data_IF_827667941266
#
_entry.id   IF_827667941266
#
_cell.length_a   1.000
_cell.length_b   1.000
_cell.length_c   1.000
_cell.angle_alpha   90.00
_cell.angle_beta   90.00
_cell.angle_gamma   90.00
#
_symmetry.space_group_name_H-M   'P 1'
#
loop_
_entity.id
_entity.type
_entity.pdbx_description
1 polymer ?
#
# COMPACT_ATOMS: atom_id res chain seq x y z
N UNK A 1 39.54 11.66 -15.59
CA UNK A 1 37.83 11.83 -16.21
C UNK A 1 36.78 10.69 -15.51
N UNK A 2 36.56 11.12 -14.25
CA UNK A 2 35.95 10.29 -13.32
C UNK A 2 34.16 10.29 -13.51
N UNK A 3 33.93 10.35 -14.58
CA UNK A 3 32.82 10.19 -14.83
C UNK A 3 32.15 9.53 -16.29
N UNK A 4 33.53 8.74 -17.42
CA UNK A 4 33.12 7.63 -18.49
C UNK A 4 32.80 6.66 -17.66
N UNK A 5 31.07 5.80 -18.86
CA UNK A 5 30.59 4.82 -17.98
C UNK A 5 31.52 3.59 -18.94
N UNK A 6 32.58 3.20 -18.11
CA UNK A 6 33.03 1.87 -18.55
C UNK A 6 33.15 0.55 -19.62
N UNK A 7 33.11 1.22 -20.84
CA UNK A 7 32.18 0.41 -21.95
C UNK A 7 32.89 -1.14 -22.31
N UNK A 8 33.91 -1.48 -21.66
CA UNK A 8 34.61 -2.63 -21.61
C UNK A 8 33.93 -4.02 -20.61
N UNK A 9 33.10 -3.20 -19.71
CA UNK A 9 32.60 -4.08 -19.04
C UNK A 9 31.15 -4.66 -19.15
N UNK A 10 31.04 -6.25 -18.77
CA UNK A 10 29.46 -6.49 -19.20
C UNK A 10 28.56 -5.33 -18.32
N UNK A 11 27.79 -4.41 -19.47
CA UNK A 11 26.64 -3.92 -18.60
C UNK A 11 25.44 -4.67 -17.68
N UNK A 12 25.76 -4.21 -16.62
CA UNK A 12 24.07 -5.28 -15.90
C UNK A 12 23.37 -3.95 -15.44
N UNK A 13 22.47 -4.75 -15.75
CA UNK A 13 20.55 -3.86 -15.73
C UNK A 13 19.83 -4.65 -14.99
N UNK A 14 18.96 -4.27 -14.48
CA UNK A 14 17.69 -4.62 -13.68
C UNK A 14 16.59 -5.25 -14.66
N UNK A 15 16.29 -6.52 -14.64
CA UNK A 15 15.21 -7.40 -15.54
C UNK A 15 14.01 -6.40 -15.52
N UNK A 16 13.28 -5.98 -14.19
CA UNK A 16 12.24 -5.05 -14.73
C UNK A 16 12.89 -3.62 -15.47
N UNK A 17 13.86 -3.44 -15.67
CA UNK A 17 14.20 -2.20 -16.31
C UNK A 17 14.54 -2.36 -18.22
N UNK A 18 15.28 -3.89 -18.18
CA UNK A 18 15.52 -4.53 -19.36
C UNK A 18 13.90 -4.41 -20.17
N UNK A 19 13.28 -5.26 -19.08
CA UNK A 19 11.77 -5.53 -20.02
C UNK A 19 11.05 -4.37 -20.27
N UNK A 20 10.72 -3.54 -19.32
CA UNK A 20 10.51 -2.22 -19.60
C UNK A 20 10.92 -0.79 -20.58
N UNK A 21 12.29 -1.34 -21.15
CA UNK A 21 12.80 -0.33 -22.26
C UNK A 21 12.58 -1.50 -23.84
N UNK A 22 12.99 -2.54 -23.29
CA UNK A 22 13.26 -3.26 -24.47
C UNK A 22 12.13 -4.48 -25.41
N UNK A 23 11.03 -5.09 -24.05
CA UNK A 23 10.10 -5.84 -24.18
C UNK A 23 8.98 -5.33 -23.70
N UNK A 24 8.37 -3.73 -24.76
CA UNK A 24 7.00 -3.64 -24.53
C UNK A 24 6.11 -4.63 -25.40
N UNK A 25 5.30 -5.06 -25.18
CA UNK A 25 4.10 -5.74 -26.18
C UNK A 25 5.02 -6.90 -26.12
N UNK A 26 5.64 -7.48 -25.53
CA UNK A 26 6.22 -8.95 -26.02
C UNK A 26 5.42 -10.27 -25.39
N UNK A 27 5.06 -9.93 -24.10
CA UNK A 27 3.92 -10.77 -23.59
C UNK A 27 3.32 -10.79 -23.99
N UNK A 28 2.23 -11.77 -24.18
CA UNK A 28 0.79 -11.40 -24.07
C UNK A 28 0.31 -11.42 -22.16
N UNK A 29 0.69 -11.84 -21.43
CA UNK A 29 0.20 -11.53 -19.95
C UNK A 29 1.35 -11.21 -19.24
N UNK A 30 1.47 -10.37 -17.83
CA UNK A 30 2.49 -10.24 -17.16
C UNK A 30 1.10 -10.50 -15.53
N UNK A 31 2.09 -11.92 -14.49
CA UNK A 31 1.23 -11.84 -13.41
C UNK A 31 1.95 -11.47 -12.63
N UNK A 32 1.78 -10.95 -11.49
CA UNK A 32 2.04 -10.36 -10.24
C UNK A 32 1.71 -11.25 -9.28
N UNK A 33 1.81 -12.02 -8.06
CA UNK A 33 1.34 -12.86 -7.20
C UNK A 33 1.78 -12.16 -6.13
N UNK A 34 1.00 -12.07 -5.08
CA UNK A 34 1.09 -11.42 -3.69
C UNK A 34 1.05 -10.26 -3.75
N UNK A 35 0.27 -9.48 -4.94
CA UNK A 35 0.77 -7.85 -5.30
C UNK A 35 0.69 -6.98 -3.73
N UNK A 36 -0.16 -7.31 -2.93
CA UNK A 36 -0.06 -6.37 -1.71
C UNK A 36 1.27 -6.25 -0.57
N UNK A 37 2.56 -6.69 -1.46
CA UNK A 37 3.19 -7.19 -0.96
C UNK A 37 4.35 -5.73 -1.91
N UNK A 38 3.61 -5.56 -2.58
CA UNK A 38 3.95 -4.73 -3.55
C UNK A 38 3.44 -2.96 -3.32
N UNK A 39 2.48 -2.87 -2.59
CA UNK A 39 1.84 -1.54 -1.95
C UNK A 39 3.10 -0.16 -1.85
N UNK A 40 4.41 -0.82 -1.39
CA UNK A 40 5.65 0.03 -0.62
C UNK A 40 5.73 1.24 -1.95
N UNK A 41 6.81 2.01 -1.75
CA UNK A 41 7.08 2.72 -3.06
C UNK A 41 8.87 2.27 -2.68
N UNK A 42 8.72 0.96 -3.76
CA UNK A 42 9.52 0.17 -3.85
C UNK A 42 10.16 0.17 -4.75
N UNK A 43 11.80 -0.27 -5.52
CA UNK A 43 11.96 -1.07 -6.80
C UNK A 43 11.57 -2.27 -6.67
N UNK A 44 10.77 -3.10 -6.22
CA UNK A 44 9.47 -3.96 -6.73
C UNK A 44 8.44 -3.62 -6.59
N UNK A 45 7.80 -2.53 -6.26
CA UNK A 45 7.00 -1.74 -6.06
C UNK A 45 6.72 -1.14 -7.78
N UNK A 46 7.94 -0.50 -7.97
CA UNK A 46 8.03 0.06 -9.72
C UNK A 46 8.35 -1.25 -10.50
N UNK A 47 8.30 -2.36 -9.94
CA UNK A 47 8.63 -3.49 -11.06
C UNK A 47 7.24 -3.90 -11.44
N UNK A 48 6.42 -4.06 -10.92
CA UNK A 48 5.10 -4.20 -10.80
C UNK A 48 4.57 -3.21 -12.41
N UNK A 49 4.63 -1.87 -11.90
CA UNK A 49 4.11 -1.11 -13.06
C UNK A 49 4.76 -1.48 -14.56
N UNK A 50 6.08 -1.41 -14.45
CA UNK A 50 6.65 -1.76 -15.56
C UNK A 50 6.46 -3.13 -16.10
N UNK A 51 5.92 -4.17 -15.17
CA UNK A 51 5.70 -5.55 -15.50
C UNK A 51 4.21 -4.82 -16.19
N UNK A 52 3.63 -4.70 -15.59
CA UNK A 52 1.67 -4.14 -16.14
C UNK A 52 1.95 -3.84 -17.65
N UNK A 53 2.56 -2.45 -17.75
CA UNK A 53 2.78 -2.02 -19.10
C UNK A 53 3.96 -2.82 -20.21
N UNK A 54 4.67 -3.81 -19.54
CA UNK A 54 5.25 -4.57 -20.87
C UNK A 54 4.64 -5.06 -21.30
N UNK A 55 3.29 -5.89 -20.53
CA UNK A 55 2.33 -7.01 -20.79
C UNK A 55 0.96 -6.34 -21.90
N UNK A 56 0.63 -7.42 -22.50
CA UNK A 56 -0.49 -6.72 -23.18
C UNK A 56 -1.83 -6.58 -22.31
N UNK A 57 -2.01 -8.06 -21.22
CA UNK A 57 -2.57 -8.07 -19.90
C UNK A 57 -1.78 -8.24 -18.87
N UNK A 58 -2.25 -7.53 -17.34
CA UNK A 58 -2.12 -7.72 -16.60
C UNK A 58 -2.77 -8.18 -15.45
N UNK A 59 -2.18 -9.50 -14.82
CA UNK A 59 -2.98 -10.14 -13.85
C UNK A 59 -2.16 -9.54 -12.53
N UNK A 60 -3.28 -9.32 -11.03
CA UNK A 60 -2.73 -9.33 -10.21
C UNK A 60 -2.99 -10.26 -9.30
N UNK A 61 -2.42 -10.90 -8.68
CA UNK A 61 -2.85 -12.17 -7.76
C UNK A 61 -2.96 -11.67 -5.76
N UNK A 62 -3.64 -11.71 -4.86
CA UNK A 62 -3.53 -11.86 -3.46
C UNK A 62 -4.65 -12.54 -2.55
N UNK A 63 -4.61 -13.01 -1.54
CA UNK A 63 -5.13 -13.60 -1.16
C UNK A 63 -5.72 -12.52 0.33
N UNK A 64 -4.95 -11.43 0.29
CA UNK A 64 -5.30 -10.20 1.20
C UNK A 64 -4.99 -8.87 0.34
N UNK A 65 -6.39 -8.12 -0.02
CA UNK A 65 -6.27 -7.12 -0.29
C UNK A 65 -6.07 -5.81 0.26
N UNK A 66 -5.99 -5.72 1.37
CA UNK A 66 -6.37 -4.48 2.22
C UNK A 66 -5.29 -4.74 3.47
N UNK A 67 -4.75 -4.23 3.99
CA UNK A 67 -4.22 -4.26 5.15
C UNK A 67 -4.51 -3.57 6.54
N UNK A 68 -6.28 -2.89 6.29
CA UNK A 68 -6.94 -2.51 7.19
C UNK A 68 -6.82 -0.74 6.84
N UNK A 69 -5.84 -0.62 6.01
CA UNK A 69 -6.32 1.06 5.42
C UNK A 69 -6.34 0.85 4.26
N UNK A 70 -7.26 2.07 3.49
CA UNK A 70 -7.68 2.45 2.23
C UNK A 70 -6.51 2.75 1.38
N UNK A 71 -5.88 3.66 1.75
CA UNK A 71 -4.78 3.79 0.96
C UNK A 71 -3.54 2.68 0.76
N UNK A 72 -3.64 1.15 1.37
CA UNK A 72 -2.17 0.28 1.46
C UNK A 72 -2.77 -0.31 -0.59
N UNK A 73 -4.16 -0.13 -0.76
CA UNK A 73 -4.21 -0.39 -2.65
C UNK A 73 -3.88 1.01 -3.18
N UNK A 74 -3.66 2.13 -2.82
CA UNK A 74 -3.35 3.43 -3.63
C UNK A 74 -2.96 3.57 -4.64
N UNK A 75 -1.48 2.99 -4.06
CA UNK A 75 0.01 2.75 -5.20
C UNK A 75 -0.59 1.49 -6.10
N UNK A 76 -0.87 0.46 -5.70
CA UNK A 76 -1.21 -0.70 -6.50
C UNK A 76 -2.39 -0.36 -7.58
N UNK A 77 -3.09 0.60 -7.20
CA UNK A 77 -4.67 0.90 -8.38
C UNK A 77 -3.74 1.86 -9.40
N UNK A 78 -2.78 2.76 -9.08
CA UNK A 78 -1.88 3.54 -10.00
C UNK A 78 -0.97 2.92 -10.90
N UNK A 79 -0.24 2.04 -10.36
CA UNK A 79 0.83 0.69 -11.39
C UNK A 79 -0.25 -0.12 -11.90
N UNK A 80 -1.42 -1.05 -11.87
CA UNK A 80 -2.32 -1.25 -12.94
C UNK A 80 -3.04 -0.20 -13.79
N UNK A 81 -3.40 0.83 -13.21
CA UNK A 81 -4.54 1.58 -14.20
C UNK A 81 -4.64 2.67 -13.45
N UNK A 82 -3.44 3.55 -13.66
CA UNK A 82 -3.17 5.17 -13.61
C UNK A 82 -4.13 6.00 -14.58
N UNK A 83 -4.86 5.51 -15.63
CA UNK A 83 -5.59 6.08 -16.54
C UNK A 83 -6.98 6.77 -15.61
N UNK A 84 -7.43 5.41 -15.18
CA UNK A 84 -8.24 5.68 -14.11
C UNK A 84 -8.46 6.16 -13.02
N UNK A 85 -7.36 6.09 -12.06
CA UNK A 85 -6.91 6.85 -10.98
C UNK A 85 -6.97 8.55 -10.89
N UNK A 86 -6.24 8.67 -12.67
CA UNK A 86 -6.19 10.32 -13.28
C UNK A 86 -7.68 10.75 -13.35
N UNK A 87 -8.36 10.02 -13.90
CA UNK A 87 -9.99 10.24 -14.39
C UNK A 87 -10.52 10.57 -13.09
N UNK A 88 -10.49 9.99 -12.20
CA UNK A 88 -10.82 9.96 -10.66
C UNK A 88 -10.24 10.87 -9.72
N UNK A 89 -9.35 12.21 -10.65
CA UNK A 89 -8.71 12.96 -9.87
C UNK A 89 -7.97 12.75 -8.71
N UNK A 90 -7.42 11.76 -8.80
CA UNK A 90 -6.70 11.43 -7.93
C UNK A 90 -5.25 11.36 -8.49
N UNK A 91 -4.00 12.25 -7.87
CA UNK A 91 -2.85 12.56 -8.27
C UNK A 91 -1.97 11.31 -7.61
N UNK A 92 -0.46 11.06 -8.76
CA UNK A 92 0.52 10.45 -8.16
C UNK A 92 1.44 10.86 -7.00
N UNK A 93 1.22 9.86 -6.11
CA UNK A 93 2.08 10.71 -4.70
C UNK A 93 1.82 10.87 -3.16
N UNK A 94 2.07 11.41 -3.18
CA UNK A 94 1.67 11.89 -1.20
C UNK A 94 0.35 12.71 -1.03
N UNK A 95 -0.03 13.55 -2.54
CA UNK A 95 -1.16 14.81 -2.00
C UNK A 95 -2.09 13.55 -2.62
N UNK A 96 -2.30 13.18 -4.19
CA UNK A 96 -3.17 12.39 -4.03
C UNK A 96 -3.85 11.08 -3.32
N UNK A 97 -2.40 10.21 -2.56
CA UNK A 97 -2.71 9.60 -1.66
C UNK A 97 -3.75 10.45 -0.45
N UNK A 98 -3.27 10.79 -0.24
CA UNK A 98 -3.88 11.80 0.80
C UNK A 98 -5.68 12.08 0.69
N UNK A 99 -5.73 12.60 -0.30
CA UNK A 99 -6.66 12.97 -1.17
C UNK A 99 -7.80 10.98 -1.34
N UNK A 100 -6.90 10.40 -1.44
CA UNK A 100 -7.85 9.01 -1.93
C UNK A 100 -8.31 8.58 0.11
N UNK A 101 -7.06 8.75 0.75
CA UNK A 101 -7.37 8.84 1.95
C UNK A 101 -8.64 9.10 2.61
N UNK A 102 -8.98 10.73 2.33
CA UNK A 102 -10.02 11.69 2.95
C UNK A 102 -11.24 11.15 2.20
N UNK A 103 -11.10 10.65 0.68
CA UNK A 103 -12.51 9.97 0.25
C UNK A 103 -12.97 8.56 0.96
N UNK A 104 -12.01 7.42 0.56
CA UNK A 104 -12.18 6.32 1.21
C UNK A 104 -11.78 5.67 2.13
N UNK A 105 -11.05 6.56 3.04
CA UNK A 105 -10.39 5.80 4.37
C UNK A 105 -10.75 6.73 5.54
N UNK A 106 -10.69 6.27 6.56
CA UNK A 106 -10.97 6.97 8.34
C UNK A 106 -9.37 8.21 8.57
N UNK A 107 -10.09 9.09 9.04
CA UNK A 107 -9.24 10.34 9.23
C UNK A 107 -9.57 10.66 10.77
N UNK A 108 -8.26 10.64 11.67
CA UNK A 108 -9.00 11.97 13.22
C UNK A 108 -7.92 12.62 12.77
N UNK A 109 -8.55 13.94 13.00
CA UNK A 109 -7.85 15.63 12.80
C UNK A 109 -7.43 15.70 14.53
N UNK A 110 -6.33 15.82 15.26
CA UNK A 110 -6.13 16.02 16.11
C UNK A 110 -5.52 17.81 16.16
N UNK A 111 -6.34 18.36 16.89
CA UNK A 111 -5.74 19.97 16.78
C UNK A 111 -5.38 20.39 18.62
N UNK A 112 -4.22 20.45 18.56
CA UNK A 112 -3.62 21.14 19.85
C UNK A 112 -3.84 22.69 19.62
N UNK A 113 -4.25 23.12 20.54
CA UNK A 113 -4.46 24.39 20.73
C UNK A 113 -3.78 24.76 22.11
N UNK A 114 -2.72 26.15 21.98
CA UNK A 114 -1.82 25.97 23.03
C UNK A 114 -2.69 27.84 23.34
N UNK A 115 -3.12 27.33 24.93
CA UNK A 115 -3.31 28.69 25.43
C UNK A 115 -2.32 29.73 26.08
N UNK A 116 -1.56 30.78 25.72
CA UNK A 116 -0.40 31.40 26.41
C UNK A 116 -1.75 32.84 26.52
N UNK A 117 -1.77 33.18 27.38
CA UNK A 117 -1.92 34.62 27.53
C UNK A 117 -1.07 35.94 26.76
N UNK A 118 -1.20 36.20 25.92
CA UNK A 118 0.00 36.49 25.45
C UNK A 118 -0.25 37.75 24.87
N UNK A 119 -0.55 39.08 26.05
CA UNK A 119 -1.03 40.78 25.58
C UNK A 119 0.21 41.21 24.81
N UNK A 120 1.10 40.63 24.20
CA UNK A 120 2.33 41.46 23.48
C UNK A 120 3.22 40.66 22.46
N UNK A 121 3.03 39.35 22.03
CA UNK A 121 3.56 38.92 20.82
C UNK A 121 3.20 37.55 19.60
N UNK A 122 3.62 37.18 18.71
CA UNK A 122 2.86 36.69 17.64
C UNK A 122 2.29 35.64 17.74
N UNK A 123 0.81 35.38 17.67
CA UNK A 123 0.34 34.44 17.41
C UNK A 123 0.39 33.23 17.34
N UNK A 124 -0.12 32.40 18.69
CA UNK A 124 0.17 30.79 18.89
C UNK A 124 0.03 30.15 17.69
N UNK A 125 1.37 29.06 17.44
CA UNK A 125 1.16 28.55 16.25
C UNK A 125 -0.30 26.96 16.78
N UNK A 126 -1.06 27.30 16.47
CA UNK A 126 -2.14 25.85 16.24
C UNK A 126 -1.27 24.86 15.66
N UNK A 127 -1.07 23.86 15.76
CA UNK A 127 -0.79 21.89 15.23
C UNK A 127 -1.54 21.30 15.39
N UNK A 128 -2.01 21.32 13.36
CA UNK A 128 -3.17 20.09 13.21
C UNK A 128 -2.47 19.14 12.67
N UNK A 129 -2.16 17.76 13.47
CA UNK A 129 -1.88 16.64 13.09
C UNK A 129 -3.55 15.63 12.51
N UNK A 130 -3.13 15.21 11.36
CA UNK A 130 -3.74 13.95 10.66
C UNK A 130 -3.47 12.85 10.72
N UNK A 131 -3.92 12.15 11.27
CA UNK A 131 -3.46 10.52 11.88
C UNK A 131 -4.51 9.67 10.84
N UNK A 132 -3.82 8.56 9.89
CA UNK A 132 -4.70 7.68 9.60
C UNK A 132 -5.11 6.64 10.53
N UNK A 133 -6.49 6.15 10.43
CA UNK A 133 -7.15 5.22 11.26
C UNK A 133 -7.41 3.83 10.30
N UNK A 134 -7.60 2.64 10.72
CA UNK A 134 -8.00 1.57 10.06
C UNK A 134 -9.43 1.65 9.32
N UNK A 135 -9.68 1.59 8.33
CA UNK A 135 -11.45 1.63 7.84
C UNK A 135 -11.39 1.91 6.34
N UNK A 136 -11.94 1.16 5.47
CA UNK A 136 -11.98 1.63 4.31
C UNK A 136 -13.68 1.49 3.81
N UNK A 137 -14.05 2.27 3.22
CA UNK A 137 -15.37 2.81 2.35
C UNK A 137 -15.11 1.58 1.70
N UNK A 138 -16.78 0.78 1.88
CA UNK A 138 -16.98 -0.07 1.01
C UNK A 138 -16.97 0.66 -0.35
N UNK A 139 -17.31 2.12 -0.85
CA UNK A 139 -17.43 2.63 -2.05
C UNK A 139 -16.34 2.02 -3.15
N UNK A 140 -15.22 2.12 -2.29
CA UNK A 140 -14.01 2.05 -3.01
C UNK A 140 -13.83 0.38 -3.51
N UNK A 141 -14.33 -0.60 -3.24
CA UNK A 141 -14.49 -2.16 -3.79
C UNK A 141 -15.59 -1.50 -5.36
N UNK A 142 -16.38 -1.15 -4.87
CA UNK A 142 -17.31 -0.98 -5.91
C UNK A 142 -17.32 -0.26 -7.26
N UNK A 143 -16.19 0.70 -6.59
CA UNK A 143 -15.99 1.57 -7.91
C UNK A 143 -14.31 0.86 -8.74
N UNK A 144 -13.65 0.63 -7.89
CA UNK A 144 -12.04 0.18 -8.57
C UNK A 144 -11.71 -0.98 -8.63
N UNK A 145 -12.63 -1.99 -8.10
CA UNK A 145 -12.21 -3.50 -7.80
C UNK A 145 -13.60 -4.34 -8.77
N UNK A 146 -14.57 -4.12 -8.14
CA UNK A 146 -15.92 -4.93 -8.39
C UNK A 146 -16.01 -5.08 -10.37
N UNK A 147 -15.40 -4.05 -10.90
CA UNK A 147 -14.60 -4.37 -12.59
C UNK A 147 -14.31 -5.37 -13.20
N UNK A 148 -12.92 -5.13 -12.49
CA UNK A 148 -11.72 -5.52 -12.85
C UNK A 148 -11.45 -6.88 -12.05
N UNK A 149 -12.00 -7.26 -10.90
CA UNK A 149 -11.73 -8.06 -10.34
C UNK A 149 -12.50 -9.62 -9.94
N UNK A 150 -11.70 -10.27 -10.03
CA UNK A 150 -12.87 -11.88 -9.39
C UNK A 150 -12.53 -12.26 -7.85
N UNK A 151 -13.66 -11.92 -6.74
CA UNK A 151 -13.42 -12.26 -6.37
C UNK A 151 -13.61 -13.88 -5.45
N UNK A 152 -13.01 -14.46 -4.90
CA UNK A 152 -13.23 -16.15 -4.51
C UNK A 152 -13.21 -16.72 -3.33
N UNK A 153 -14.38 -16.17 -2.74
CA UNK A 153 -14.35 -16.43 -1.37
C UNK A 153 -13.83 -18.08 -0.96
N UNK A 154 -13.29 -18.12 0.69
CA UNK A 154 -12.69 -19.75 0.78
C UNK A 154 -14.57 -20.05 1.62
N UNK A 155 -15.62 -19.71 1.70
CA UNK A 155 -16.55 -20.18 1.04
C UNK A 155 -17.15 -21.27 0.44
N UNK A 156 -16.86 -20.38 -0.64
CA UNK A 156 -16.78 -20.95 -2.13
C UNK A 156 -16.30 -22.50 -2.51
N UNK A 157 -15.31 -22.88 -1.09
CA UNK A 157 -14.61 -24.29 -1.49
C UNK A 157 -14.47 -24.53 -0.50
N UNK A 158 -14.49 -24.40 0.95
CA UNK A 158 -14.72 -24.78 1.98
C UNK A 158 -15.60 -26.27 2.61
N UNK A 159 -16.31 -26.58 1.28
CA UNK A 159 -16.93 -28.15 1.77
C UNK A 159 -16.07 -29.19 1.98
N UNK A 160 -14.77 -29.10 1.55
CA UNK A 160 -13.94 -30.19 1.62
C UNK A 160 -12.74 -30.00 2.57
N UNK A 161 -12.71 -28.66 3.38
CA UNK A 161 -12.25 -28.27 4.48
C UNK A 161 -12.36 -29.16 5.74
N UNK A 162 -11.62 -29.32 6.80
CA UNK A 162 -11.59 -29.79 7.67
C UNK A 162 -11.95 -28.94 9.06
N UNK A 163 -12.75 -29.20 9.84
CA UNK A 163 -13.34 -28.01 10.53
C UNK A 163 -12.00 -26.96 11.48
N UNK A 164 -11.85 -26.01 11.55
CA UNK A 164 -11.24 -25.02 12.31
C UNK A 164 -11.65 -25.11 13.40
N UNK A 165 -10.67 -24.97 14.48
CA UNK A 165 -11.12 -24.18 15.99
C UNK A 165 -9.92 -23.42 16.16
N UNK A 166 -9.87 -22.27 17.05
CA UNK A 166 -9.38 -21.47 17.17
C UNK A 166 -9.11 -21.44 19.15
N UNK A 167 -8.42 -21.50 19.77
CA UNK A 167 -8.66 -21.78 21.02
C UNK A 167 -7.54 -20.96 21.67
N UNK A 168 -7.32 -19.46 22.42
CA UNK A 168 -6.88 -18.67 23.26
C UNK A 168 -6.40 -19.20 24.66
N UNK A 169 -5.18 -19.61 24.82
CA UNK A 169 -4.22 -20.39 25.55
C UNK A 169 -3.93 -18.80 26.41
N UNK A 170 -4.30 -18.45 27.82
CA UNK A 170 -3.39 -17.28 28.12
C UNK A 170 -2.51 -17.71 28.88
N UNK A 171 -1.36 -17.13 29.18
CA UNK A 171 0.23 -17.49 29.65
C UNK A 171 -0.04 -16.23 30.37
N UNK A 172 0.53 -16.66 31.83
CA UNK A 172 0.61 -15.73 33.27
C UNK A 172 2.14 -15.21 32.56
N UNK A 173 2.29 -14.10 33.10
CA UNK A 173 3.88 -13.65 33.27
C UNK A 173 4.60 -14.36 34.53
N UNK A 174 5.96 -15.18 33.94
CA UNK A 174 6.66 -15.33 35.09
C UNK A 174 7.39 -14.28 35.99
N UNK A 175 7.41 -14.09 37.02
CA UNK A 175 7.79 -13.25 37.74
C UNK A 175 8.96 -12.38 37.77
N UNK A 176 9.99 -12.96 36.57
CA UNK A 176 11.06 -12.77 36.55
C UNK A 176 11.10 -11.68 35.03
N UNK A 177 9.99 -11.79 34.43
CA UNK A 177 10.09 -11.79 33.36
C UNK A 177 9.23 -10.03 33.60
N UNK A 178 7.63 -10.21 34.09
CA UNK A 178 6.82 -9.25 35.05
C UNK A 178 7.77 -8.10 35.41
N UNK A 179 8.89 -8.72 36.24
CA UNK A 179 9.61 -7.41 36.82
C UNK A 179 10.14 -6.48 36.32
N UNK A 180 10.92 -7.68 34.76
CA UNK A 180 11.91 -6.53 33.64
C UNK A 180 10.55 -5.70 33.07
N UNK A 181 9.50 -6.31 32.85
CA UNK A 181 8.63 -5.19 32.08
C UNK A 181 7.84 -3.90 32.95
N UNK A 182 8.09 -4.28 34.64
CA UNK A 182 7.80 -3.11 35.32
C UNK A 182 9.09 -2.02 35.47
N UNK A 183 10.18 -2.42 34.57
CA UNK A 183 10.93 -1.34 34.78
C UNK A 183 11.27 -0.79 33.29
N UNK A 184 10.49 -1.23 32.11
CA UNK A 184 10.19 -0.35 31.40
C UNK A 184 9.10 0.16 31.06
N UNK A 185 7.87 0.55 32.25
CA UNK A 185 6.69 1.21 32.24
C UNK A 185 6.97 2.58 33.29
#
# INVERSE_FOLDING_TARGET
PLWSADRKKILRMAPAEYIGRYMKNWFDYSIADEMHQLAGDTAQGNALGVLAQAGRKALALTGTLLGGYADDIFNILYRLDAPQMATEGFAWGGEGRMDFVRQYGVIETVKKEREEDNACSRRSKKSTTVKRRPGASPLLFGKFLMSNTAFVSLEDIASELPPYDEQVIEVEMEPHLESAYGEIE
#
